data_IF_468767254924
#
_entry.id   IF_468767254924
#
_cell.length_a   1.000
_cell.length_b   1.000
_cell.length_c   1.000
_cell.angle_alpha   90.00
_cell.angle_beta   90.00
_cell.angle_gamma   90.00
#
_symmetry.space_group_name_H-M   'P 1'
#
loop_
_entity.id
_entity.type
_entity.pdbx_description
1 polymer ?
#
# COMPACT_ATOMS: atom_id res chain seq x y z
N UNK A 1 19.23 20.88 0.46
CA UNK A 1 17.72 21.03 1.43
C UNK A 1 17.53 19.42 2.64
N UNK A 2 17.80 20.38 3.73
CA UNK A 2 17.58 18.59 4.25
C UNK A 2 16.15 18.60 4.45
N UNK A 3 15.59 18.00 4.26
CA UNK A 3 13.93 17.27 4.39
C UNK A 3 13.77 17.38 5.71
N UNK A 4 12.69 18.39 6.60
CA UNK A 4 13.17 17.69 7.47
C UNK A 4 11.92 16.48 7.59
N UNK A 5 12.53 15.55 8.47
CA UNK A 5 11.67 14.11 8.20
C UNK A 5 10.47 14.49 9.50
N UNK A 6 9.42 15.07 9.29
CA UNK A 6 8.51 14.52 10.36
C UNK A 6 7.54 13.38 10.27
N UNK A 7 7.33 12.72 11.28
CA UNK A 7 6.54 11.62 12.09
C UNK A 7 4.80 12.82 12.14
N UNK A 8 4.54 11.37 11.22
CA UNK A 8 2.93 11.59 11.06
C UNK A 8 2.30 10.19 11.26
N UNK A 9 0.93 9.96 12.26
CA UNK A 9 0.17 8.74 12.32
C UNK A 9 -0.86 8.72 12.04
N UNK A 10 -1.22 8.51 10.39
CA UNK A 10 -2.32 9.09 9.94
C UNK A 10 -3.79 7.88 10.61
N UNK A 11 -4.80 8.75 11.17
CA UNK A 11 -5.93 8.20 11.40
C UNK A 11 -6.65 7.38 10.28
N UNK A 12 -7.29 6.23 11.18
CA UNK A 12 -8.53 5.82 10.09
C UNK A 12 -9.52 6.60 9.64
N UNK A 13 -10.16 6.74 7.83
CA UNK A 13 -10.66 7.62 8.04
C UNK A 13 -11.99 6.44 7.24
N UNK A 14 -13.52 6.95 7.04
CA UNK A 14 -14.57 6.18 7.12
C UNK A 14 -14.38 5.56 5.00
N UNK A 15 -14.52 4.09 5.06
CA UNK A 15 -14.55 3.70 3.96
C UNK A 15 -14.88 4.69 3.04
N UNK A 16 -15.84 5.22 2.82
CA UNK A 16 -16.41 6.10 1.46
C UNK A 16 -15.52 7.09 1.43
N UNK A 17 -14.84 7.97 2.00
CA UNK A 17 -13.58 9.07 2.30
C UNK A 17 -12.49 8.41 1.73
N UNK A 18 -12.20 7.26 2.25
CA UNK A 18 -10.98 6.42 1.78
C UNK A 18 -10.91 5.69 -0.08
N UNK A 19 -12.05 5.65 -0.15
CA UNK A 19 -12.39 5.13 -1.73
C UNK A 19 -12.69 6.26 -2.43
N UNK A 20 -13.03 7.60 -2.52
CA UNK A 20 -12.68 8.63 -2.85
C UNK A 20 -11.67 9.43 -3.14
N UNK A 21 -10.95 9.49 -1.88
CA UNK A 21 -9.73 10.03 -2.34
C UNK A 21 -8.60 8.88 -2.59
N UNK A 22 -8.68 7.86 -2.82
CA UNK A 22 -7.95 7.15 -3.93
C UNK A 22 -8.52 7.20 -4.94
N UNK A 23 -9.88 7.33 -5.50
CA UNK A 23 -10.11 7.32 -6.80
C UNK A 23 -9.76 8.47 -7.44
N UNK A 24 -9.70 9.64 -6.84
CA UNK A 24 -8.89 10.93 -6.89
C UNK A 24 -7.81 10.93 -7.19
N UNK A 25 -7.15 10.47 -6.54
CA UNK A 25 -5.46 9.78 -6.92
C UNK A 25 -5.02 9.24 -8.12
N UNK A 26 -5.69 8.16 -8.27
CA UNK A 26 -5.52 7.59 -9.43
C UNK A 26 -5.63 8.06 -11.16
N UNK A 27 -6.88 9.59 -10.78
CA UNK A 27 -7.09 10.31 -12.08
C UNK A 27 -6.12 11.40 -11.70
N UNK A 28 -5.48 11.90 -10.86
CA UNK A 28 -4.69 13.28 -10.60
C UNK A 28 -3.42 12.75 -9.70
N UNK A 29 -2.63 12.47 -9.93
CA UNK A 29 -1.31 12.82 -9.20
C UNK A 29 -0.99 13.91 -7.80
N UNK A 30 -1.68 15.00 -7.96
CA UNK A 30 -2.28 15.74 -7.20
C UNK A 30 -2.40 15.42 -5.97
N UNK A 31 -3.09 14.36 -6.24
CA UNK A 31 -3.84 13.59 -4.63
C UNK A 31 -2.92 12.52 -4.05
N UNK A 32 -1.99 12.34 -4.68
CA UNK A 32 -1.09 11.01 -3.93
C UNK A 32 -0.79 11.07 -2.57
N UNK A 33 -0.37 12.22 -1.89
CA UNK A 33 -0.10 12.79 -0.56
C UNK A 33 -1.86 11.96 0.39
N UNK A 34 -2.70 12.49 -0.56
CA UNK A 34 -4.12 12.47 0.27
C UNK A 34 -4.44 10.97 0.59
N UNK A 35 -4.21 10.29 -0.80
CA UNK A 35 -4.29 8.68 -0.93
C UNK A 35 -3.30 8.34 -0.10
N UNK A 36 -1.85 8.06 -0.21
CA UNK A 36 -1.08 7.74 0.78
C UNK A 36 -1.34 7.78 2.46
N UNK A 37 -1.69 8.64 2.97
CA UNK A 37 -2.70 8.41 4.30
C UNK A 37 -3.94 8.15 4.20
N UNK A 38 -4.73 8.05 3.70
CA UNK A 38 -5.70 7.22 3.82
C UNK A 38 -5.51 5.59 3.58
N UNK A 39 -4.63 5.44 2.88
CA UNK A 39 -4.12 3.99 2.39
C UNK A 39 -3.30 3.75 4.05
N UNK A 40 -2.25 4.46 4.39
CA UNK A 40 -1.40 4.14 5.58
C UNK A 40 -2.66 3.85 6.84
N UNK A 41 -3.63 4.87 7.01
CA UNK A 41 -4.06 5.06 7.95
C UNK A 41 -5.23 3.74 7.77
N UNK A 42 -5.90 3.28 7.22
CA UNK A 42 -6.41 1.80 6.89
C UNK A 42 -5.95 0.98 7.22
N UNK A 43 -4.64 0.50 6.60
CA UNK A 43 -3.37 -0.74 7.04
C UNK A 43 -3.07 -0.68 8.29
N UNK A 44 -3.02 0.50 8.99
CA UNK A 44 -3.12 0.62 10.23
C UNK A 44 -4.02 0.50 11.35
N UNK A 45 -5.50 0.67 11.30
CA UNK A 45 -5.54 1.14 12.04
C UNK A 45 -7.53 0.21 11.77
N UNK A 46 -7.64 0.22 10.47
CA UNK A 46 -9.04 -0.50 10.05
C UNK A 46 -9.15 -2.00 10.61
N UNK A 47 -10.71 -2.29 10.61
CA UNK A 47 -10.24 -3.67 11.44
C UNK A 47 -10.89 -4.54 10.06
N UNK A 48 -11.15 -3.86 9.03
CA UNK A 48 -12.21 -4.57 7.95
C UNK A 48 -10.59 -4.60 6.88
N UNK A 49 -9.89 -5.94 7.59
CA UNK A 49 -8.70 -6.40 6.19
C UNK A 49 -9.34 -6.18 5.08
N UNK A 50 -10.50 -7.06 4.62
CA UNK A 50 -10.72 -7.08 2.91
C UNK A 50 -11.07 -5.67 2.61
N UNK A 51 -11.52 -4.86 3.17
CA UNK A 51 -11.72 -3.86 2.77
C UNK A 51 -10.03 -2.99 2.59
N UNK A 52 -9.27 -2.86 3.50
CA UNK A 52 -7.68 -2.53 3.55
C UNK A 52 -7.26 -3.35 2.26
N UNK A 53 -7.61 -4.60 2.25
CA UNK A 53 -7.11 -5.46 0.82
C UNK A 53 -7.57 -4.61 -0.58
N UNK A 54 -8.78 -4.91 -0.50
CA UNK A 54 -9.30 -4.26 -1.72
C UNK A 54 -9.11 -2.65 -2.15
N UNK A 55 -8.62 -1.86 -1.11
CA UNK A 55 -8.26 -0.67 -1.24
C UNK A 55 -6.74 -0.92 -2.14
N UNK A 56 -5.85 -2.04 -1.22
CA UNK A 56 -4.49 -2.01 -2.32
C UNK A 56 -4.25 -2.70 -3.20
N UNK A 57 -5.29 -3.42 -3.31
CA UNK A 57 -5.38 -3.92 -4.71
C UNK A 57 -6.07 -3.16 -6.19
N UNK A 58 -6.84 -2.10 -5.75
CA UNK A 58 -7.50 -1.11 -6.90
C UNK A 58 -6.20 -0.37 -7.14
N UNK A 59 -5.49 0.63 -6.00
CA UNK A 59 -4.44 1.16 -6.11
C UNK A 59 -2.95 0.42 -6.81
N UNK A 60 -2.80 -0.69 -6.31
CA UNK A 60 -1.34 -1.10 -6.69
C UNK A 60 -1.51 -2.29 -8.63
N UNK A 61 -2.92 -2.01 -9.00
CA UNK A 61 -3.24 -2.49 -10.42
C UNK A 61 -3.54 -0.99 -11.32
N UNK A 62 -3.84 -0.23 -10.59
CA UNK A 62 -4.41 0.84 -11.63
C UNK A 62 -3.82 2.15 -11.65
N UNK A 63 -2.79 2.72 -10.43
CA UNK A 63 -1.91 3.80 -10.15
C UNK A 63 -0.83 3.19 -11.36
N UNK A 64 -0.26 4.56 -12.17
CA UNK A 64 0.55 4.71 -13.25
C UNK A 64 2.04 4.15 -12.71
N UNK A 65 3.24 4.01 -14.15
CA UNK A 65 4.15 3.56 -13.34
C UNK A 65 4.90 4.63 -12.76
N UNK A 66 6.10 4.27 -11.89
CA UNK A 66 6.27 5.23 -11.23
C UNK A 66 5.62 6.18 -9.60
N UNK A 67 3.92 5.84 -9.99
CA UNK A 67 3.76 6.54 -8.35
C UNK A 67 4.13 6.40 -7.45
N UNK A 68 4.41 6.62 -6.42
CA UNK A 68 4.55 6.19 -5.07
C UNK A 68 3.69 5.39 -4.06
N UNK A 69 2.34 5.22 -4.88
CA UNK A 69 1.14 4.54 -4.44
C UNK A 69 2.09 3.08 -4.43
N UNK A 70 2.40 3.25 -5.26
CA UNK A 70 2.65 0.73 -6.01
C UNK A 70 3.52 0.59 -4.75
N UNK A 71 4.55 1.17 -4.14
CA UNK A 71 5.51 0.39 -3.36
C UNK A 71 4.48 0.77 -1.90
N UNK A 72 3.59 2.10 -2.10
CA UNK A 72 3.23 2.05 -1.00
C UNK A 72 1.81 0.56 -0.52
N UNK A 73 0.82 0.66 -1.68
CA UNK A 73 0.29 -0.36 -1.76
C UNK A 73 0.66 -1.53 -0.87
N UNK A 74 2.03 -2.28 -1.46
CA UNK A 74 2.86 -3.51 -1.38
C UNK A 74 3.15 -3.43 0.25
N UNK A 75 3.67 -2.37 0.83
CA UNK A 75 3.67 -1.84 2.12
C UNK A 75 2.76 -2.39 3.21
N UNK A 76 1.48 -1.41 2.85
CA UNK A 76 0.27 -1.69 3.49
C UNK A 76 -0.18 -3.02 3.94
N UNK A 77 -0.23 -3.87 2.31
CA UNK A 77 -0.67 -5.52 2.37
C UNK A 77 0.97 -5.83 3.66
N UNK A 78 1.85 -5.74 3.81
CA UNK A 78 2.61 -5.88 4.22
C UNK A 78 2.37 -5.72 6.29
N UNK A 79 2.14 -4.47 6.52
CA UNK A 79 1.26 -4.49 7.40
C UNK A 79 -0.45 -4.92 7.94
N UNK A 80 -0.82 -5.39 6.48
CA UNK A 80 -2.07 -6.31 6.77
C UNK A 80 -1.42 -7.47 7.40
N UNK A 81 -1.04 -8.26 6.52
CA UNK A 81 -0.46 -9.45 6.66
C UNK A 81 0.30 -9.81 8.49
N UNK A 82 1.07 -8.77 8.68
CA UNK A 82 1.17 -8.46 10.30
C UNK A 82 0.57 -8.38 11.10
N UNK A 83 -0.89 -7.75 11.15
CA UNK A 83 -2.02 -7.14 11.83
C UNK A 83 -2.69 -8.58 11.94
N UNK A 84 -3.52 -9.26 11.08
CA UNK A 84 -3.98 -10.42 10.35
C UNK A 84 -3.76 -11.47 10.23
N UNK A 85 -2.47 -12.14 10.15
CA UNK A 85 -1.93 -13.01 10.01
C UNK A 85 -2.10 -14.09 8.81
N UNK A 86 -3.07 -13.02 7.63
CA UNK A 86 -3.07 -13.80 6.68
C UNK A 86 -3.31 -12.46 5.43
N UNK A 87 -3.66 -12.80 3.85
CA UNK A 87 -4.02 -12.39 2.95
C UNK A 87 -4.66 -12.73 2.24
N UNK A 88 -5.76 -12.39 1.38
CA UNK A 88 -6.36 -13.24 0.17
C UNK A 88 -5.59 -12.99 -1.29
N UNK A 89 -5.72 -14.18 -1.99
CA UNK A 89 -5.03 -14.45 -2.98
C UNK A 89 -4.49 -13.27 -4.21
N UNK A 90 -5.42 -12.17 -4.05
CA UNK A 90 -5.49 -11.31 -5.17
C UNK A 90 -4.06 -10.18 -4.36
N UNK A 91 -4.08 -10.32 -3.53
CA UNK A 91 -3.46 -9.34 -2.38
C UNK A 91 -1.49 -9.47 -2.37
N UNK A 92 -2.09 -11.21 -2.10
CA UNK A 92 -0.73 -11.87 -1.74
C UNK A 92 0.00 -11.89 -3.09
N UNK A 93 -0.81 -11.87 -4.55
CA UNK A 93 -0.05 -11.84 -5.57
C UNK A 93 0.50 -10.45 -6.20
N UNK A 94 -0.21 -9.63 -5.40
CA UNK A 94 -0.31 -8.19 -6.27
C UNK A 94 1.27 -7.72 -4.98
N UNK A 95 1.40 -8.42 -4.15
CA UNK A 95 2.40 -8.02 -3.23
C UNK A 95 4.39 -8.37 -4.20
N UNK A 96 3.84 -9.59 -4.51
CA UNK A 96 4.71 -10.38 -5.13
C UNK A 96 5.18 -9.51 -6.53
N UNK A 97 4.37 -9.22 -7.38
CA UNK A 97 4.17 -8.12 -8.60
C UNK A 97 4.86 -7.05 -8.42
N UNK A 98 4.10 -6.34 -7.28
CA UNK A 98 5.30 -5.03 -6.96
C UNK A 98 6.41 -5.39 -6.74
N UNK A 99 6.60 -6.14 -5.71
CA UNK A 99 8.13 -6.27 -5.03
C UNK A 99 8.78 -6.56 -6.53
N UNK A 100 8.59 -7.98 -7.40
CA UNK A 100 9.47 -8.20 -8.85
C UNK A 100 9.75 -7.15 -9.52
N UNK A 101 8.67 -5.67 -9.89
CA UNK A 101 8.87 -4.95 -10.48
C UNK A 101 9.77 -4.18 -9.89
N UNK A 102 9.91 -4.00 -8.30
CA UNK A 102 10.76 -2.94 -7.42
C UNK A 102 11.87 -3.36 -7.57
N UNK A 103 12.36 -4.81 -8.06
CA UNK A 103 13.72 -5.66 -8.01
C UNK A 103 13.95 -5.09 -9.88
N UNK A 104 13.43 -5.32 -10.52
CA UNK A 104 13.66 -5.08 -11.66
C UNK A 104 13.80 -3.52 -12.25
N UNK A 105 13.36 -2.44 -11.76
CA UNK A 105 13.39 -1.51 -12.23
C UNK A 105 12.31 -0.37 -10.62
N UNK A 106 13.55 0.62 -9.95
CA UNK A 106 13.54 1.01 -8.67
C UNK A 106 12.53 2.53 -9.39
N UNK A 107 12.79 2.77 -10.50
CA UNK A 107 11.77 4.16 -10.85
C UNK A 107 10.68 3.92 -11.37
N UNK A 108 10.05 2.58 -11.54
CA UNK A 108 8.78 1.77 -11.72
C UNK A 108 8.02 1.74 -10.56
N UNK A 109 8.44 0.58 -9.36
CA UNK A 109 8.19 0.98 -8.43
C UNK A 109 9.41 0.84 -7.13
N UNK A 110 9.12 1.93 -6.07
CA UNK A 110 10.05 1.93 -5.00
C UNK A 110 10.38 0.85 -3.86
N UNK A 111 11.26 0.48 -3.58
CA UNK A 111 11.46 -0.36 -3.00
C UNK A 111 11.04 -0.65 -1.47
N UNK A 112 9.62 0.10 -1.11
CA UNK A 112 8.70 -0.13 -0.32
C UNK A 112 8.17 -1.56 -0.44
N UNK A 113 7.91 -1.89 -1.61
CA UNK A 113 7.22 -2.86 -2.10
C UNK A 113 8.09 -4.55 -1.81
N UNK A 114 9.81 -3.94 -1.86
CA UNK A 114 10.36 -5.51 -1.12
C UNK A 114 10.14 -5.37 0.69
N UNK A 115 10.12 -3.98 0.76
CA UNK A 115 9.78 -4.29 2.55
C UNK A 115 8.25 -4.87 3.01
N UNK A 116 7.51 -4.72 2.04
CA UNK A 116 5.80 -5.01 2.41
C UNK A 116 5.80 -7.11 1.82
N UNK A 117 6.88 -7.11 1.18
CA UNK A 117 7.02 -8.59 0.62
C UNK A 117 7.87 -9.24 2.07
N UNK A 118 8.86 -8.77 2.54
CA UNK A 118 9.61 -9.45 3.58
C UNK A 118 8.32 -9.06 4.56
N UNK A 119 7.80 -8.15 5.22
CA UNK A 119 6.93 -8.40 6.10
C UNK A 119 5.87 -9.51 5.79
N UNK A 120 5.32 -9.84 4.51
CA UNK A 120 4.23 -11.13 3.94
C UNK A 120 5.02 -12.18 4.45
N UNK A 121 5.95 -12.10 3.83
CA UNK A 121 7.07 -13.80 4.28
C UNK A 121 6.57 -14.15 5.36
N UNK A 122 7.51 -12.89 6.29
CA UNK A 122 7.42 -12.91 7.99
C UNK A 122 6.30 -13.12 8.62
N UNK A 123 4.72 -12.49 8.19
CA UNK A 123 4.13 -12.82 9.00
C UNK A 123 3.16 -14.03 8.32
N UNK A 124 3.41 -14.38 7.37
CA UNK A 124 2.60 -15.56 7.09
C UNK A 124 3.40 -17.12 6.66
N UNK A 125 4.27 -16.93 7.49
CA UNK A 125 5.30 -18.02 7.03
C UNK A 125 5.90 -18.76 5.80
N UNK A 126 5.84 -18.20 4.67
CA UNK A 126 5.79 -18.52 3.74
C UNK A 126 6.99 -18.73 3.22
N UNK A 127 8.38 -19.36 3.68
CA UNK A 127 9.54 -19.43 3.43
C UNK A 127 9.79 -20.86 3.60
#
# INVERSE_FOLDING_TARGET
MHSHRSFSNPPAQPHDIVLDVLERALGDPAHEMEAANALVGSALHDDDREFVERCCVMVGTRAHSGSPLLGLAALCLGHTARRFGRLGDAALALVHSLAARAEADPQDVDGRALDGLDDTRSFLHLW
#
